data_IF_787335127728
#
_entry.id   IF_787335127728
#
_cell.length_a   1.000
_cell.length_b   1.000
_cell.length_c   1.000
_cell.angle_alpha   90.00
_cell.angle_beta   90.00
_cell.angle_gamma   90.00
#
_symmetry.space_group_name_H-M   'P 1'
#
loop_
_entity.id
_entity.type
_entity.pdbx_description
1 polymer ?
#
# COMPACT_ATOMS: atom_id res chain seq x y z
N UNK A 1 -11.73 -4.94 -38.90
CA UNK A 1 -11.93 -4.78 -37.00
C UNK A 1 -10.60 -4.58 -36.33
N UNK A 2 -10.82 -3.62 -35.41
CA UNK A 2 -9.34 -3.71 -34.62
C UNK A 2 -9.92 -4.22 -33.37
N UNK A 3 -8.53 -5.33 -33.13
CA UNK A 3 -9.04 -6.28 -32.02
C UNK A 3 -8.53 -5.37 -30.47
N UNK A 4 -9.69 -5.32 -29.92
CA UNK A 4 -9.44 -4.14 -28.84
C UNK A 4 -9.67 -5.52 -27.60
N UNK A 5 -8.19 -5.46 -27.47
CA UNK A 5 -7.67 -6.19 -26.26
C UNK A 5 -7.47 -5.55 -24.79
N UNK A 6 -9.13 -5.73 -24.22
CA UNK A 6 -9.11 -5.43 -23.04
C UNK A 6 -7.67 -5.68 -22.71
N UNK A 7 -6.95 -4.94 -21.73
CA UNK A 7 -5.77 -5.17 -20.41
C UNK A 7 -6.99 -5.81 -19.27
N UNK A 8 -7.08 -7.07 -19.46
CA UNK A 8 -7.72 -7.52 -18.45
C UNK A 8 -7.00 -7.86 -17.06
N UNK A 9 -6.62 -6.81 -16.45
CA UNK A 9 -6.14 -6.52 -15.00
C UNK A 9 -6.29 -8.11 -14.45
N UNK A 10 -5.21 -8.52 -14.42
CA UNK A 10 -4.92 -10.10 -13.87
C UNK A 10 -5.61 -9.97 -11.95
N UNK A 11 -5.73 -11.34 -11.72
CA UNK A 11 -6.23 -11.44 -10.71
C UNK A 11 -5.47 -11.45 -9.15
N UNK A 12 -4.68 -11.78 -9.76
CA UNK A 12 -2.80 -11.65 -8.47
C UNK A 12 -2.18 -10.70 -9.47
N UNK A 13 -1.14 -10.14 -8.49
CA UNK A 13 0.08 -9.66 -9.34
C UNK A 13 1.21 -9.40 -7.99
N UNK A 14 2.79 -9.83 -8.57
CA UNK A 14 3.85 -9.82 -7.32
C UNK A 14 4.14 -8.46 -7.09
N UNK A 15 3.97 -8.26 -6.13
CA UNK A 15 4.91 -6.86 -5.69
C UNK A 15 6.33 -7.26 -4.77
N UNK A 16 7.38 -6.46 -5.15
CA UNK A 16 8.35 -6.80 -4.31
C UNK A 16 8.72 -5.09 -3.39
N UNK A 17 8.68 -5.05 -2.71
CA UNK A 17 9.47 -3.91 -1.98
C UNK A 17 10.75 -4.01 -1.40
N UNK A 18 11.42 -2.85 -1.38
CA UNK A 18 12.45 -3.11 -0.48
C UNK A 18 12.49 -1.94 0.44
N UNK A 19 12.70 -3.18 2.13
CA UNK A 19 12.62 -2.12 3.57
C UNK A 19 13.72 -1.84 4.01
N UNK A 20 14.42 -0.36 4.41
CA UNK A 20 15.50 0.25 4.90
C UNK A 20 15.93 -0.90 6.01
N UNK A 21 16.93 -1.25 6.80
CA UNK A 21 17.38 -1.46 8.24
C UNK A 21 16.43 -1.16 9.57
N UNK A 22 15.91 -0.15 9.66
CA UNK A 22 15.03 0.48 10.52
C UNK A 22 13.31 -0.19 9.93
N UNK A 23 12.80 -0.10 9.18
CA UNK A 23 11.24 -0.93 8.79
C UNK A 23 11.46 -2.27 8.94
N UNK A 24 12.54 -2.87 8.36
CA UNK A 24 12.57 -4.30 8.68
C UNK A 24 12.50 -4.97 9.95
N UNK A 25 13.31 -3.94 11.33
CA UNK A 25 13.79 -4.30 12.34
C UNK A 25 11.91 -4.43 12.85
N UNK A 26 11.34 -2.64 12.66
CA UNK A 26 9.84 -2.64 13.33
C UNK A 26 9.21 -3.82 12.72
N UNK A 27 9.06 -4.22 11.76
CA UNK A 27 8.27 -4.91 11.13
C UNK A 27 8.47 -6.47 11.79
N UNK A 28 9.71 -6.76 12.16
CA UNK A 28 10.03 -8.29 12.71
C UNK A 28 9.23 -8.17 14.19
N UNK A 29 9.23 -7.05 14.81
CA UNK A 29 8.84 -6.57 16.06
C UNK A 29 7.37 -6.85 16.31
N UNK A 30 6.50 -6.45 15.55
CA UNK A 30 5.27 -6.45 14.78
C UNK A 30 4.84 -7.82 14.82
N UNK A 31 5.35 -8.59 13.89
CA UNK A 31 5.32 -10.29 13.52
C UNK A 31 5.33 -10.90 14.99
N UNK A 32 6.43 -10.17 15.93
CA UNK A 32 6.49 -11.58 16.94
C UNK A 32 4.93 -10.67 17.98
N UNK A 33 4.70 -9.70 17.94
CA UNK A 33 3.39 -8.91 18.99
C UNK A 33 2.17 -9.24 18.48
N UNK A 34 2.33 -9.34 17.30
CA UNK A 34 1.17 -10.14 16.65
C UNK A 34 0.47 -11.63 16.73
N UNK A 35 1.95 -12.51 16.67
CA UNK A 35 1.83 -13.62 16.51
C UNK A 35 1.55 -14.22 14.97
N UNK A 36 1.88 -13.53 14.12
CA UNK A 36 1.88 -13.24 12.67
C UNK A 36 3.21 -13.77 12.16
N UNK A 37 3.04 -14.40 10.39
CA UNK A 37 3.76 -14.04 9.85
C UNK A 37 4.24 -12.92 8.84
N UNK A 38 5.38 -12.67 8.88
CA UNK A 38 5.32 -11.09 7.86
C UNK A 38 5.20 -11.07 6.89
N UNK A 39 4.72 -11.73 5.88
CA UNK A 39 3.99 -12.18 4.87
C UNK A 39 2.27 -11.86 5.09
N UNK A 40 1.97 -12.04 5.83
CA UNK A 40 0.70 -12.32 6.88
C UNK A 40 0.56 -10.74 6.84
N UNK A 41 1.29 -9.92 7.23
CA UNK A 41 1.83 -8.69 8.07
C UNK A 41 1.41 -7.50 7.13
N UNK A 42 2.31 -7.70 6.02
CA UNK A 42 2.45 -7.20 4.83
C UNK A 42 1.47 -7.17 3.88
N UNK A 43 0.77 -8.12 4.05
CA UNK A 43 -0.79 -8.49 3.31
C UNK A 43 -1.64 -7.38 4.16
N UNK A 44 -1.80 -7.86 5.25
CA UNK A 44 -3.18 -6.59 6.31
C UNK A 44 -2.46 -5.18 6.02
N UNK A 45 -1.44 -4.57 6.07
CA UNK A 45 -0.97 -3.51 6.13
C UNK A 45 -1.02 -2.57 4.83
N UNK A 46 -1.06 -3.39 2.97
CA UNK A 46 -1.28 -3.36 2.09
C UNK A 46 -3.57 -3.17 1.98
N UNK A 47 -3.85 -3.73 2.28
CA UNK A 47 -5.09 -3.77 2.58
C UNK A 47 -5.75 -2.57 3.41
N UNK A 48 -4.98 -2.46 4.65
CA UNK A 48 -5.13 -1.34 5.96
C UNK A 48 -5.25 -0.20 4.88
N UNK A 49 -3.77 -0.19 4.02
CA UNK A 49 -3.71 1.06 3.42
C UNK A 49 -4.75 1.97 2.18
N UNK A 50 -5.02 0.50 1.75
CA UNK A 50 -5.94 0.31 0.30
C UNK A 50 -7.13 1.35 0.81
N UNK A 51 -7.31 0.10 2.22
CA UNK A 51 -8.92 0.65 3.14
C UNK A 51 -9.18 1.90 3.06
N UNK A 52 -7.84 2.62 3.91
CA UNK A 52 -7.63 4.18 4.17
C UNK A 52 -7.50 4.96 2.74
N UNK A 53 -6.86 4.44 1.95
CA UNK A 53 -7.35 5.43 0.71
C UNK A 53 -8.59 5.46 0.28
N UNK A 54 -9.33 4.45 0.26
CA UNK A 54 -10.84 4.66 -0.30
C UNK A 54 -11.74 5.19 0.69
N UNK A 55 -11.51 5.43 1.78
CA UNK A 55 -12.36 5.99 2.51
C UNK A 55 -12.07 7.01 3.07
N UNK A 56 -10.68 7.88 2.55
CA UNK A 56 -10.38 9.68 2.35
C UNK A 56 -11.31 9.92 1.16
N UNK A 57 -12.27 11.11 1.92
CA UNK A 57 -13.11 11.68 0.04
C UNK A 57 -12.26 12.54 -0.36
N UNK A 58 -12.54 12.39 -1.42
CA UNK A 58 -11.72 12.74 -2.67
C UNK A 58 -11.07 14.33 -2.15
N UNK A 59 -12.46 14.94 -1.41
CA UNK A 59 -12.24 16.86 -1.30
C UNK A 59 -10.99 16.75 -0.36
N UNK A 60 -10.44 15.76 0.53
CA UNK A 60 -9.21 16.24 1.32
C UNK A 60 -7.86 15.53 0.76
N UNK A 61 -8.20 14.44 -0.13
CA UNK A 61 -6.69 14.09 -0.74
C UNK A 61 -5.91 15.30 -2.09
N UNK A 62 -7.16 16.07 -2.36
CA UNK A 62 -6.36 17.71 -3.18
C UNK A 62 -5.68 18.26 -2.38
N UNK A 63 -6.35 18.66 -0.60
CA UNK A 63 -5.36 19.79 -0.29
C UNK A 63 -3.62 19.09 0.60
N UNK A 64 -4.02 17.66 0.83
CA UNK A 64 -2.74 17.59 1.40
C UNK A 64 -1.54 17.18 0.19
N UNK A 65 -1.89 17.01 -1.33
CA UNK A 65 -1.99 17.21 -2.22
C UNK A 65 -0.85 18.61 -2.29
N UNK A 66 -1.40 19.22 -2.25
CA UNK A 66 -1.03 20.77 -2.54
C UNK A 66 -0.46 21.12 -1.51
N UNK A 67 -0.29 20.43 -0.09
CA UNK A 67 0.72 21.28 1.11
C UNK A 67 2.17 20.23 1.10
N UNK A 68 1.74 19.16 0.42
CA UNK A 68 3.02 18.15 0.31
C UNK A 68 4.00 19.01 -0.70
N UNK A 69 3.59 19.99 -1.65
CA UNK A 69 4.05 20.87 -2.64
C UNK A 69 4.58 22.34 -2.16
N UNK A 70 4.17 22.33 -0.98
CA UNK A 70 4.40 24.08 -0.73
C UNK A 70 5.02 24.14 0.79
N UNK A 71 4.96 23.06 1.51
CA UNK A 71 5.82 23.12 2.51
C UNK A 71 7.02 21.82 2.38
N UNK A 72 8.17 22.40 1.67
CA UNK A 72 9.39 22.10 1.59
C UNK A 72 10.34 22.69 2.22
#
# INVERSE_FOLDING_TARGET
MPRIKYHVTPESGRLTITLNKRQLKEFKKMSIEFEMSIDDLLQVAVDSFIHKYQTVPTDQLDKNGIKSLTEG
#
